data_IF_853184552786
#
_entry.id   IF_853184552786
#
_cell.length_a   1.000
_cell.length_b   1.000
_cell.length_c   1.000
_cell.angle_alpha   90.00
_cell.angle_beta   90.00
_cell.angle_gamma   90.00
#
_symmetry.space_group_name_H-M   'P 1'
#
loop_
_entity.id
_entity.type
_entity.pdbx_description
1 polymer ?
#
# COMPACT_ATOMS: atom_id res chain seq x y z
N UNK A 1 16.48 -4.68 26.57
CA UNK A 1 15.07 -3.79 26.18
C UNK A 1 14.13 -5.11 25.94
N UNK A 2 12.80 -5.89 26.73
CA UNK A 2 12.56 -7.01 26.38
C UNK A 2 11.61 -6.00 24.62
N UNK A 3 11.03 -6.72 24.14
CA UNK A 3 10.09 -6.16 23.33
C UNK A 3 9.01 -6.59 23.67
N UNK A 4 8.20 -6.14 24.24
CA UNK A 4 6.97 -6.01 24.85
C UNK A 4 5.69 -6.35 23.29
N UNK A 5 5.64 -7.68 23.37
CA UNK A 5 5.08 -8.38 21.76
C UNK A 5 3.48 -7.80 21.89
N UNK A 6 2.85 -7.02 22.71
CA UNK A 6 1.46 -7.00 22.41
C UNK A 6 1.58 -5.67 23.20
N UNK A 7 0.49 -5.08 22.48
CA UNK A 7 0.15 -3.59 23.09
C UNK A 7 -0.88 -3.66 24.35
N UNK A 8 -1.07 -2.56 24.85
CA UNK A 8 -1.64 -2.55 26.12
C UNK A 8 -3.04 -3.15 25.92
N UNK A 9 -3.58 -2.13 24.40
CA UNK A 9 -4.99 -1.95 24.14
C UNK A 9 -5.17 -3.74 23.44
N UNK A 10 -4.24 -4.47 23.50
CA UNK A 10 -4.66 -6.25 22.60
C UNK A 10 -4.26 -7.33 24.19
N UNK A 11 -3.57 -6.82 24.85
CA UNK A 11 -4.26 -7.30 26.42
C UNK A 11 -5.32 -7.29 27.13
N UNK A 12 -5.60 -6.17 26.94
CA UNK A 12 -6.91 -5.66 27.89
C UNK A 12 -8.09 -6.09 26.87
N UNK A 13 -8.23 -6.52 25.38
CA UNK A 13 -9.34 -6.85 24.62
C UNK A 13 -9.05 -8.31 24.87
N UNK A 14 -7.75 -8.75 24.97
CA UNK A 14 -7.72 -10.27 24.85
C UNK A 14 -8.62 -10.71 26.47
N UNK A 15 -8.25 -10.36 27.47
CA UNK A 15 -8.68 -9.96 29.27
C UNK A 15 -10.13 -10.09 28.85
N UNK A 16 -10.39 -9.19 28.04
CA UNK A 16 -12.67 -8.58 28.01
C UNK A 16 -12.67 -9.96 27.43
N UNK A 17 -11.98 -10.66 26.17
CA UNK A 17 -12.78 -11.86 25.49
C UNK A 17 -12.87 -12.88 26.09
N UNK A 18 -12.03 -13.37 26.63
CA UNK A 18 -11.90 -14.31 27.89
C UNK A 18 -12.83 -14.02 29.17
N UNK A 19 -12.86 -13.32 29.71
CA UNK A 19 -14.14 -12.84 30.50
C UNK A 19 -15.61 -12.96 29.98
N UNK A 20 -15.58 -12.54 29.11
CA UNK A 20 -17.05 -12.57 28.21
C UNK A 20 -17.45 -13.65 27.88
N UNK A 21 -16.77 -14.34 27.03
CA UNK A 21 -16.95 -15.50 26.38
C UNK A 21 -17.70 -16.90 27.32
N UNK A 22 -18.42 -16.82 26.96
CA UNK A 22 -19.69 -17.90 27.88
C UNK A 22 -19.18 -19.64 27.40
N UNK A 23 -18.91 -20.13 26.16
CA UNK A 23 -18.69 -21.31 25.62
C UNK A 23 -18.85 -21.45 24.13
N UNK A 24 -18.72 -22.61 23.29
CA UNK A 24 -18.87 -22.71 22.16
C UNK A 24 -20.61 -23.88 22.32
N UNK A 25 -21.32 -23.48 21.42
CA UNK A 25 -22.49 -24.61 21.04
C UNK A 25 -22.95 -25.18 19.85
N UNK A 26 -23.62 -26.19 19.43
CA UNK A 26 -24.26 -26.20 18.09
C UNK A 26 -25.68 -25.80 18.29
N UNK A 27 -25.79 -24.96 17.30
CA UNK A 27 -27.64 -23.82 17.21
C UNK A 27 -27.87 -24.61 15.73
N UNK A 28 -28.97 -24.02 15.76
CA UNK A 28 -30.09 -24.04 14.67
C UNK A 28 -29.79 -23.29 13.69
N UNK A 29 -29.37 -22.89 12.69
CA UNK A 29 -29.33 -22.21 11.65
C UNK A 29 -30.13 -20.88 11.38
N UNK A 30 -31.30 -21.57 11.67
CA UNK A 30 -32.37 -20.76 11.80
C UNK A 30 -33.13 -20.05 12.90
N UNK A 31 -31.79 -19.94 14.05
CA UNK A 31 -32.19 -19.57 15.19
C UNK A 31 -31.01 -17.95 15.27
N UNK A 32 -29.99 -17.93 14.42
CA UNK A 32 -29.25 -17.01 14.56
C UNK A 32 -29.67 -15.88 13.69
N UNK A 33 -29.52 -14.91 14.22
CA UNK A 33 -29.92 -13.39 13.61
C UNK A 33 -28.96 -12.69 13.52
N UNK A 34 -29.48 -11.47 12.48
CA UNK A 34 -27.96 -11.01 12.23
C UNK A 34 -29.04 -9.37 12.48
N UNK A 35 -28.73 -8.68 13.04
CA UNK A 35 -29.14 -7.12 13.17
C UNK A 35 -28.37 -5.65 12.33
N UNK A 36 -28.86 -5.12 11.37
CA UNK A 36 -28.23 -4.05 10.92
C UNK A 36 -28.18 -3.11 11.97
N UNK A 37 -27.40 -2.22 11.84
CA UNK A 37 -26.11 -1.94 10.38
C UNK A 37 -24.75 -3.17 10.62
N UNK A 38 -24.54 -3.65 9.23
CA UNK A 38 -23.95 -4.62 9.38
C UNK A 38 -23.03 -4.52 8.87
N UNK A 39 -21.90 -4.79 8.81
CA UNK A 39 -20.43 -4.57 7.94
C UNK A 39 -20.33 -4.45 6.69
N UNK A 40 -21.27 -5.64 5.89
CA UNK A 40 -21.42 -6.19 4.90
C UNK A 40 -22.93 -6.82 4.40
N UNK A 41 -23.38 -6.10 3.18
CA UNK A 41 -24.47 -6.78 2.61
C UNK A 41 -24.11 -8.20 2.01
N UNK A 42 -25.61 -8.70 2.20
CA UNK A 42 -25.41 -10.27 1.36
C UNK A 42 -24.55 -10.16 0.10
N UNK A 43 -23.36 -10.32 -0.11
CA UNK A 43 -22.82 -10.75 -1.62
C UNK A 43 -22.96 -11.95 -2.24
N UNK A 44 -23.64 -11.88 -3.29
CA UNK A 44 -24.03 -13.57 -4.11
C UNK A 44 -23.13 -13.96 -4.51
N UNK A 45 -22.14 -13.53 -4.89
CA UNK A 45 -20.89 -14.48 -5.62
C UNK A 45 -20.26 -14.98 -4.70
N UNK A 46 -19.95 -14.30 -3.09
CA UNK A 46 -19.70 -15.63 -1.90
C UNK A 46 -20.55 -16.22 -1.40
N UNK A 47 -21.19 -16.15 -1.92
CA UNK A 47 -22.53 -17.20 -1.15
C UNK A 47 -22.68 -18.74 -2.36
N UNK A 48 -22.41 -17.98 -3.94
CA UNK A 48 -21.99 -18.81 -4.84
C UNK A 48 -20.92 -19.63 -4.43
N UNK A 49 -19.33 -19.14 -4.20
CA UNK A 49 -18.54 -19.87 -3.52
C UNK A 49 -18.54 -21.35 -2.87
N UNK A 50 -18.93 -20.25 -1.63
CA UNK A 50 -19.46 -21.27 -0.48
C UNK A 50 -20.21 -22.29 -0.48
N UNK A 51 -21.27 -22.19 -1.60
CA UNK A 51 -22.34 -23.20 -1.86
C UNK A 51 -21.64 -24.24 -2.61
N UNK A 52 -20.25 -23.71 -3.42
CA UNK A 52 -19.52 -24.90 -4.14
C UNK A 52 -18.61 -25.68 -2.95
N UNK A 53 -18.15 -24.86 -1.91
CA UNK A 53 -17.15 -25.33 -1.21
C UNK A 53 -18.05 -26.63 -0.10
N UNK A 54 -19.21 -25.96 0.09
CA UNK A 54 -20.01 -26.58 0.71
C UNK A 54 -20.46 -28.24 0.02
N UNK A 55 -20.41 -28.28 -1.43
CA UNK A 55 -21.46 -29.14 -1.72
C UNK A 55 -20.14 -30.10 -2.10
N UNK A 56 -18.87 -29.57 -2.08
CA UNK A 56 -17.29 -30.39 -2.56
C UNK A 56 -16.53 -30.75 -1.11
N UNK A 57 -18.20 -31.40 0.28
CA UNK A 57 -17.87 -31.83 1.59
C UNK A 57 -16.80 -30.99 2.13
N UNK A 58 -16.22 -29.67 2.24
CA UNK A 58 -15.58 -28.89 2.93
C UNK A 58 -16.16 -28.17 3.80
N UNK A 59 -16.99 -28.73 4.65
CA UNK A 59 -18.16 -27.90 5.61
C UNK A 59 -17.88 -28.40 6.53
N UNK A 60 -16.46 -27.78 7.09
CA UNK A 60 -15.24 -27.42 8.37
C UNK A 60 -16.41 -27.02 9.33
N UNK A 61 -17.46 -27.05 9.93
CA UNK A 61 -18.20 -26.35 11.02
C UNK A 61 -17.51 -26.80 12.27
N UNK A 62 -17.01 -27.54 12.47
CA UNK A 62 -16.33 -27.79 13.82
C UNK A 62 -14.49 -27.09 14.00
N UNK A 63 -14.09 -26.54 13.02
CA UNK A 63 -13.35 -25.49 12.61
C UNK A 63 -13.33 -24.06 13.31
N UNK A 64 -12.33 -23.82 14.60
CA UNK A 64 -12.66 -22.51 15.16
C UNK A 64 -12.75 -21.04 13.75
N UNK A 65 -11.95 -21.13 12.70
CA UNK A 65 -11.81 -20.46 12.31
C UNK A 65 -13.61 -20.27 11.45
N UNK A 66 -14.13 -21.45 11.34
CA UNK A 66 -15.61 -21.43 11.21
C UNK A 66 -16.69 -21.13 11.81
N UNK A 67 -16.20 -21.09 13.04
CA UNK A 67 -17.10 -20.38 14.20
C UNK A 67 -18.03 -18.98 13.90
N UNK A 68 -19.46 -19.29 14.04
CA UNK A 68 -19.95 -17.92 13.94
C UNK A 68 -19.89 -17.06 15.82
N UNK A 69 -19.26 -16.42 15.88
CA UNK A 69 -19.13 -15.28 17.48
C UNK A 69 -21.29 -14.88 17.03
N UNK A 70 -21.70 -14.97 18.16
CA UNK A 70 -22.72 -14.74 18.88
C UNK A 70 -22.96 -14.12 20.20
N UNK A 71 -23.63 -12.96 20.02
CA UNK A 71 -23.99 -12.51 21.48
C UNK A 71 -25.10 -13.10 22.14
N UNK A 72 -25.23 -13.12 23.17
CA UNK A 72 -26.77 -13.99 23.62
C UNK A 72 -27.02 -13.04 25.42
N UNK A 73 -27.83 -12.76 25.99
CA UNK A 73 -28.41 -12.15 26.84
C UNK A 73 -28.41 -13.15 28.07
N UNK A 74 -28.05 -12.72 29.19
CA UNK A 74 -27.90 -14.18 30.59
C UNK A 74 -29.04 -14.68 30.36
N UNK A 75 -30.48 -13.85 30.46
CA UNK A 75 -31.69 -14.43 31.00
C UNK A 75 -31.96 -15.36 29.81
N UNK A 76 -32.00 -15.17 28.21
CA UNK A 76 -32.26 -16.43 27.38
C UNK A 76 -30.74 -17.17 27.34
N UNK A 77 -29.59 -17.18 27.47
CA UNK A 77 -28.94 -18.09 27.96
C UNK A 77 -29.62 -19.23 28.79
N UNK A 78 -30.15 -19.01 30.37
CA UNK A 78 -30.40 -19.62 31.27
C UNK A 78 -31.60 -20.32 30.81
N UNK A 79 -32.48 -19.97 30.03
CA UNK A 79 -33.77 -20.45 29.95
C UNK A 79 -33.54 -21.44 28.82
N UNK A 80 -32.72 -21.09 27.86
CA UNK A 80 -32.03 -22.50 26.78
C UNK A 80 -31.49 -23.39 27.31
N UNK A 81 -30.29 -23.19 28.48
CA UNK A 81 -29.66 -23.95 29.13
C UNK A 81 -30.56 -25.11 29.87
N UNK A 82 -31.74 -24.75 30.75
CA UNK A 82 -33.00 -25.38 31.63
C UNK A 82 -33.49 -26.08 30.61
N UNK A 83 -33.80 -25.32 29.28
CA UNK A 83 -34.60 -26.45 28.46
C UNK A 83 -33.79 -27.06 27.47
N UNK A 84 -32.18 -27.69 27.55
CA UNK A 84 -31.62 -28.42 27.44
C UNK A 84 -31.39 -29.36 27.91
N UNK A 85 -31.64 -28.91 29.22
CA UNK A 85 -30.97 -29.75 30.62
C UNK A 85 -29.50 -29.70 30.22
N UNK A 86 -28.70 -29.15 30.02
CA UNK A 86 -27.43 -29.00 30.15
C UNK A 86 -26.62 -27.88 30.99
N UNK A 87 -25.69 -28.13 31.34
CA UNK A 87 -24.98 -27.50 32.48
C UNK A 87 -24.12 -26.28 32.09
N UNK A 88 -23.51 -24.92 32.01
CA UNK A 88 -22.92 -24.26 31.62
C UNK A 88 -21.94 -24.47 31.12
N UNK A 89 -20.56 -25.27 32.35
CA UNK A 89 -19.67 -25.88 32.33
C UNK A 89 -19.35 -27.19 30.60
N UNK A 90 -20.54 -27.72 30.43
CA UNK A 90 -20.76 -28.48 29.54
C UNK A 90 -20.41 -27.35 27.79
N UNK A 91 -20.60 -26.28 28.10
CA UNK A 91 -20.27 -25.42 26.78
C UNK A 91 -18.75 -25.22 26.95
N UNK A 92 -17.53 -25.46 27.68
CA UNK A 92 -16.38 -25.06 27.89
C UNK A 92 -15.87 -26.32 27.27
N UNK A 93 -16.29 -27.28 26.39
CA UNK A 93 -15.69 -28.35 25.92
C UNK A 93 -14.84 -28.06 24.93
N UNK A 94 -13.70 -28.77 25.33
CA UNK A 94 -12.86 -28.90 24.28
C UNK A 94 -13.01 -29.95 22.90
N UNK A 95 -13.32 -30.59 23.09
CA UNK A 95 -13.77 -31.89 22.29
C UNK A 95 -15.06 -31.20 21.09
N UNK A 96 -14.88 -31.18 20.05
CA UNK A 96 -15.22 -30.65 19.18
C UNK A 96 -16.67 -31.44 18.82
N UNK A 97 -16.91 -32.80 19.09
CA UNK A 97 -17.24 -33.85 18.74
C UNK A 97 -18.54 -33.58 20.04
N UNK A 98 -17.75 -33.77 21.09
CA UNK A 98 -19.25 -33.60 22.34
C UNK A 98 -19.67 -32.04 22.67
N UNK A 99 -19.69 -31.54 21.73
CA UNK A 99 -20.43 -30.01 21.73
C UNK A 99 -21.75 -29.79 22.22
N UNK A 100 -22.39 -29.56 22.85
CA UNK A 100 -23.57 -29.52 23.14
C UNK A 100 -24.79 -28.65 22.34
N UNK A 101 -25.74 -29.15 21.76
CA UNK A 101 -26.82 -28.82 21.07
C UNK A 101 -27.51 -28.13 21.79
N UNK A 102 -28.21 -26.40 21.48
CA UNK A 102 -29.06 -25.52 22.61
C UNK A 102 -29.99 -25.00 21.26
N UNK A 103 -31.05 -25.02 22.01
CA UNK A 103 -32.27 -24.36 21.21
C UNK A 103 -32.24 -22.96 21.81
N UNK A 104 -32.03 -21.74 20.64
CA UNK A 104 -32.84 -20.66 20.93
C UNK A 104 -34.14 -20.18 20.39
N UNK A 105 -34.96 -19.34 21.13
CA UNK A 105 -36.16 -18.58 20.21
C UNK A 105 -35.58 -17.60 19.27
N UNK A 106 -36.74 -17.21 18.51
CA UNK A 106 -36.47 -16.13 17.39
C UNK A 106 -36.08 -14.95 18.12
N UNK A 107 -34.90 -14.35 17.57
CA UNK A 107 -34.02 -12.90 18.67
C UNK A 107 -33.55 -13.27 19.87
N UNK A 108 -33.66 -14.35 20.17
CA UNK A 108 -32.64 -14.43 21.39
C UNK A 108 -31.13 -14.33 20.91
N UNK A 109 -30.81 -15.35 19.77
CA UNK A 109 -29.52 -15.22 19.39
C UNK A 109 -28.96 -13.78 18.32
N UNK A 110 -27.82 -13.29 18.32
CA UNK A 110 -27.49 -12.17 17.21
C UNK A 110 -25.76 -13.06 17.19
N UNK A 111 -26.53 -12.89 15.87
CA UNK A 111 -24.74 -13.46 15.24
C UNK A 111 -24.03 -11.98 14.85
N UNK A 112 -22.86 -11.66 15.66
CA UNK A 112 -21.92 -10.90 14.63
C UNK A 112 -21.27 -11.08 13.53
N UNK A 113 -21.20 -11.94 12.87
CA UNK A 113 -19.89 -12.33 11.73
C UNK A 113 -20.27 -13.81 11.09
N UNK A 114 -20.12 -13.78 9.98
CA UNK A 114 -20.97 -15.58 9.16
C UNK A 114 -21.65 -15.28 8.42
N UNK A 115 -22.95 -14.41 8.90
CA UNK A 115 -23.76 -14.65 7.90
C UNK A 115 -24.27 -15.41 6.61
N UNK A 116 -23.24 -14.90 5.62
CA UNK A 116 -23.08 -15.69 4.29
C UNK A 116 -22.71 -17.03 4.30
N UNK A 117 -21.99 -17.56 5.55
CA UNK A 117 -21.66 -19.48 5.77
C UNK A 117 -22.84 -19.93 6.44
N UNK A 118 -23.71 -19.54 7.22
CA UNK A 118 -25.05 -19.61 8.20
C UNK A 118 -26.05 -19.72 6.98
N UNK A 119 -26.46 -18.39 5.71
CA UNK A 119 -26.87 -18.54 4.56
C UNK A 119 -26.74 -19.67 4.04
N UNK A 120 -25.49 -20.14 3.18
CA UNK A 120 -25.40 -20.75 2.26
C UNK A 120 -25.48 -22.40 3.02
N UNK A 121 -25.11 -22.19 4.30
CA UNK A 121 -25.09 -23.52 4.84
C UNK A 121 -26.67 -23.84 4.85
N UNK A 122 -27.88 -22.82 4.90
CA UNK A 122 -29.54 -23.24 4.81
C UNK A 122 -29.67 -23.41 4.14
N UNK A 123 -28.99 -23.27 3.01
CA UNK A 123 -29.49 -24.08 1.48
C UNK A 123 -29.18 -24.94 0.77
N UNK A 124 -27.53 -25.63 1.23
CA UNK A 124 -27.30 -26.76 1.14
C UNK A 124 -27.03 -27.52 1.56
N UNK A 125 -26.96 -27.43 3.08
CA UNK A 125 -27.33 -28.67 4.02
C UNK A 125 -29.06 -29.08 4.49
N UNK A 126 -28.54 -30.41 4.25
CA UNK A 126 -29.56 -31.17 4.78
C UNK A 126 -30.27 -31.29 5.98
N UNK A 127 -31.95 -31.09 6.05
CA UNK A 127 -32.68 -31.01 7.62
C UNK A 127 -31.94 -30.95 8.54
N UNK A 128 -31.37 -32.33 8.82
CA UNK A 128 -30.43 -33.22 9.62
C UNK A 128 -29.86 -32.25 10.11
N UNK A 129 -28.72 -31.64 9.26
CA UNK A 129 -27.96 -30.77 9.14
C UNK A 129 -27.75 -29.67 9.19
N UNK A 130 -28.97 -29.03 9.58
CA UNK A 130 -28.85 -27.22 9.83
C UNK A 130 -28.62 -26.50 10.89
N UNK A 131 -27.21 -27.10 11.38
CA UNK A 131 -27.22 -26.62 12.37
C UNK A 131 -25.71 -26.07 12.38
N UNK A 132 -24.82 -25.09 12.92
CA UNK A 132 -23.81 -24.52 13.02
C UNK A 132 -22.98 -24.07 14.22
N UNK A 133 -21.49 -24.12 14.28
CA UNK A 133 -20.86 -23.73 15.55
C UNK A 133 -21.33 -22.51 15.82
N UNK A 134 -21.25 -21.75 16.99
CA UNK A 134 -21.57 -20.74 17.80
C UNK A 134 -20.63 -20.37 19.08
N UNK A 135 -19.77 -19.64 19.12
CA UNK A 135 -19.03 -18.88 20.02
C UNK A 135 -19.63 -17.80 20.79
N UNK A 136 -20.43 -18.16 22.12
CA UNK A 136 -21.35 -17.14 22.77
C UNK A 136 -20.57 -16.47 23.62
N UNK A 137 -20.91 -14.99 23.52
CA UNK A 137 -20.58 -14.03 23.88
C UNK A 137 -21.52 -13.68 25.19
N UNK A 138 -21.63 -12.72 26.11
CA UNK A 138 -22.37 -11.74 27.11
C UNK A 138 -23.10 -10.73 26.37
N UNK A 139 -24.18 -10.34 26.71
CA UNK A 139 -24.60 -9.21 25.57
C UNK A 139 -23.70 -7.88 25.94
N UNK A 140 -23.12 -7.86 26.92
CA UNK A 140 -22.66 -6.73 27.39
C UNK A 140 -21.11 -6.59 27.31
N UNK A 141 -21.00 -6.84 26.65
CA UNK A 141 -19.21 -6.40 25.30
C UNK A 141 -19.16 -5.32 25.41
N UNK A 142 -18.09 -4.50 25.37
CA UNK A 142 -17.48 -3.09 25.57
C UNK A 142 -17.45 -3.10 23.72
N UNK A 143 -17.64 -2.10 22.99
CA UNK A 143 -17.69 -1.48 22.02
C UNK A 143 -16.42 -2.02 20.92
N UNK A 144 -15.30 -1.68 21.47
CA UNK A 144 -14.42 -2.17 21.30
C UNK A 144 -14.15 -3.85 20.67
N UNK A 145 -14.49 -4.74 21.89
CA UNK A 145 -14.11 -5.83 21.82
C UNK A 145 -15.60 -6.60 20.66
N UNK A 146 -16.66 -6.01 20.55
CA UNK A 146 -17.88 -6.13 19.72
C UNK A 146 -17.40 -5.81 17.73
N UNK A 147 -16.35 -4.78 18.21
CA UNK A 147 -15.59 -4.28 16.83
C UNK A 147 -14.64 -5.46 16.25
N UNK A 148 -13.84 -5.69 16.98
CA UNK A 148 -12.68 -6.64 16.88
C UNK A 148 -13.11 -7.77 16.37
N UNK A 149 -14.32 -8.61 17.22
CA UNK A 149 -15.08 -9.74 16.56
C UNK A 149 -15.53 -9.78 15.57
N UNK A 150 -16.37 -8.11 14.65
CA UNK A 150 -16.75 -8.41 13.67
C UNK A 150 -15.68 -8.02 12.49
N UNK A 151 -14.71 -7.18 13.11
CA UNK A 151 -13.99 -7.20 12.06
C UNK A 151 -12.62 -8.40 12.09
N UNK A 152 -11.60 -9.23 13.00
CA UNK A 152 -11.15 -9.81 13.13
C UNK A 152 -11.53 -11.26 12.07
N UNK A 153 -12.92 -11.49 12.21
CA UNK A 153 -13.05 -12.61 10.57
C UNK A 153 -13.69 -11.80 9.83
N UNK A 154 -14.16 -10.82 9.24
CA UNK A 154 -14.34 -9.76 8.45
C UNK A 154 -13.08 -9.78 7.25
N UNK A 155 -11.27 -10.76 7.57
CA UNK A 155 -10.71 -10.66 6.70
C UNK A 155 -10.95 -11.89 5.65
N UNK A 156 -11.95 -12.53 5.60
CA UNK A 156 -12.42 -13.70 5.12
C UNK A 156 -11.94 -13.13 3.62
N UNK A 157 -12.33 -12.04 2.93
CA UNK A 157 -12.28 -11.40 1.62
C UNK A 157 -11.45 -9.76 1.45
N UNK A 158 -10.18 -9.80 0.80
CA UNK A 158 -9.49 -8.68 0.87
C UNK A 158 -10.76 -7.53 0.94
N UNK A 159 -10.84 -6.64 1.70
CA UNK A 159 -11.76 -5.49 2.07
C UNK A 159 -12.17 -4.66 0.88
N UNK A 160 -12.55 -4.12 0.28
CA UNK A 160 -12.74 -2.83 -0.73
C UNK A 160 -11.82 -1.61 -0.41
N UNK A 161 -11.25 -0.92 -1.65
CA UNK A 161 -10.02 0.23 -1.12
C UNK A 161 -11.61 1.56 -0.20
N UNK A 162 -12.25 1.65 -0.76
CA UNK A 162 -13.62 2.08 -0.36
C UNK A 162 -14.07 1.84 1.24
N UNK A 163 -13.99 0.34 1.43
CA UNK A 163 -14.11 0.04 3.19
C UNK A 163 -13.01 0.66 4.14
N UNK A 164 -11.83 0.43 3.29
CA UNK A 164 -10.33 1.08 3.99
C UNK A 164 -10.57 2.11 4.20
N UNK A 165 -10.50 3.05 3.58
CA UNK A 165 -10.89 4.11 3.51
C UNK A 165 -11.78 4.64 4.41
N UNK A 166 -12.84 4.36 4.18
CA UNK A 166 -14.10 4.52 5.12
C UNK A 166 -13.44 4.09 6.72
N UNK A 167 -12.81 3.28 6.96
CA UNK A 167 -12.25 2.38 8.05
C UNK A 167 -11.05 3.42 8.44
N UNK A 168 -9.78 3.93 7.84
CA UNK A 168 -8.95 4.21 8.20
C UNK A 168 -10.05 6.09 8.49
N UNK A 169 -10.38 6.55 8.14
CA UNK A 169 -11.40 7.47 8.23
C UNK A 169 -12.09 7.49 9.61
N UNK A 170 -12.62 6.57 9.71
CA UNK A 170 -13.64 6.40 11.04
C UNK A 170 -12.61 6.33 12.37
N UNK A 171 -11.38 5.32 12.19
CA UNK A 171 -10.32 5.62 13.14
C UNK A 171 -9.26 6.81 13.70
N UNK A 172 -9.67 7.97 12.48
CA UNK A 172 -8.85 9.08 12.28
C UNK A 172 -9.39 10.00 12.82
N UNK A 173 -11.07 10.00 13.53
CA UNK A 173 -12.08 10.30 13.75
C UNK A 173 -12.67 9.93 15.08
N UNK A 174 -11.76 9.56 16.42
CA UNK A 174 -12.60 9.66 17.52
C UNK A 174 -13.46 10.81 17.97
N UNK A 175 -14.75 10.83 17.88
CA UNK A 175 -15.99 11.58 18.42
C UNK A 175 -16.86 11.54 17.44
N UNK A 176 -17.91 10.77 17.70
CA UNK A 176 -19.10 10.36 16.38
C UNK A 176 -20.48 11.25 16.40
N UNK A 177 -20.32 12.92 16.46
CA UNK A 177 -21.32 13.76 15.98
C UNK A 177 -20.91 14.91 14.99
N UNK A 178 -19.83 15.19 15.13
CA UNK A 178 -19.34 16.61 14.27
C UNK A 178 -19.39 15.73 12.64
N UNK A 179 -18.58 14.76 12.66
CA UNK A 179 -18.75 14.19 10.89
C UNK A 179 -19.92 14.41 9.97
N UNK A 180 -21.39 14.11 10.76
CA UNK A 180 -22.94 14.01 9.86
C UNK A 180 -22.83 15.64 9.22
N UNK A 181 -22.72 16.53 10.03
CA UNK A 181 -22.54 18.23 9.45
C UNK A 181 -21.22 18.89 8.91
N UNK A 182 -20.40 17.92 9.02
CA UNK A 182 -19.15 18.40 8.21
C UNK A 182 -18.79 18.22 6.76
N UNK A 183 -19.85 16.77 6.96
CA UNK A 183 -19.86 15.69 5.45
C UNK A 183 -20.33 16.45 4.39
N UNK A 184 -21.56 17.25 4.85
CA UNK A 184 -22.33 17.49 4.05
C UNK A 184 -21.94 18.76 3.33
N UNK A 185 -21.36 20.26 3.61
CA UNK A 185 -20.67 20.79 3.22
C UNK A 185 -19.68 20.62 2.24
N UNK A 186 -19.12 19.44 3.35
CA UNK A 186 -17.35 19.27 2.03
C UNK A 186 -18.09 18.48 1.01
N UNK A 187 -18.80 17.33 0.89
CA UNK A 187 -19.47 16.75 0.23
C UNK A 187 -20.29 17.49 -0.91
N UNK A 188 -20.76 18.43 -0.92
CA UNK A 188 -21.32 19.80 -1.58
C UNK A 188 -20.03 20.27 -2.43
N UNK A 189 -19.11 20.73 -2.08
CA UNK A 189 -17.84 21.12 -2.42
C UNK A 189 -17.14 19.88 -3.29
N UNK A 190 -16.82 19.17 -2.67
CA UNK A 190 -16.55 17.74 -3.70
C UNK A 190 -17.62 17.58 -5.03
N UNK A 191 -18.76 17.48 -4.98
CA UNK A 191 -19.31 17.44 -5.67
C UNK A 191 -19.65 18.66 -7.35
N UNK A 192 -19.60 19.87 -6.63
CA UNK A 192 -19.09 20.54 -7.40
C UNK A 192 -18.35 20.78 -8.03
N UNK A 193 -17.41 20.13 -7.48
CA UNK A 193 -15.91 20.08 -8.31
C UNK A 193 -15.73 18.80 -9.40
N UNK A 194 -16.29 17.91 -8.85
CA UNK A 194 -16.90 16.38 -9.43
C UNK A 194 -17.35 17.11 -10.88
N UNK A 195 -18.25 17.96 -10.71
CA UNK A 195 -19.35 18.05 -12.12
C UNK A 195 -18.35 19.23 -12.95
N UNK A 196 -17.87 19.83 -12.45
CA UNK A 196 -16.55 20.92 -13.70
C UNK A 196 -15.64 20.18 -13.45
N UNK A 197 -15.11 19.02 -13.60
CA UNK A 197 -13.99 18.01 -13.77
C UNK A 197 -14.26 17.44 -15.09
N UNK A 198 -13.54 18.12 -16.19
CA UNK A 198 -13.79 17.65 -17.99
C UNK A 198 -12.87 15.71 -18.24
N UNK A 199 -12.38 15.38 -16.86
CA UNK A 199 -11.45 13.96 -16.80
C UNK A 199 -11.85 13.27 -15.75
N UNK A 200 -11.54 11.78 -16.58
CA UNK A 200 -11.39 10.56 -15.71
C UNK A 200 -11.41 10.40 -14.53
N UNK A 201 -12.36 10.36 -13.52
CA UNK A 201 -12.61 10.25 -11.95
C UNK A 201 -11.90 9.03 -11.66
N UNK A 202 -10.80 8.67 -11.06
CA UNK A 202 -10.00 7.07 -11.07
C UNK A 202 -11.27 6.95 -9.75
N UNK A 203 -11.62 5.73 -9.76
CA UNK A 203 -11.95 4.86 -8.92
C UNK A 203 -10.77 4.49 -7.51
N UNK A 204 -11.01 5.03 -6.31
CA UNK A 204 -9.74 4.49 -5.45
C UNK A 204 -9.14 3.08 -5.92
N UNK A 205 -9.37 2.30 -6.33
CA UNK A 205 -8.98 1.02 -7.29
C UNK A 205 -7.82 1.55 -8.34
N UNK A 206 -8.42 2.23 -9.26
CA UNK A 206 -7.60 2.70 -10.40
C UNK A 206 -6.22 3.67 -10.19
N UNK A 207 -6.81 4.28 -8.50
CA UNK A 207 -6.25 5.61 -8.65
C UNK A 207 -4.93 4.84 -7.12
N UNK A 208 -4.95 3.55 -6.97
CA UNK A 208 -4.25 3.27 -6.13
C UNK A 208 -3.33 1.93 -7.01
N UNK A 209 -3.84 1.81 -8.15
CA UNK A 209 -3.19 0.90 -8.94
C UNK A 209 -2.21 1.74 -10.00
N UNK A 210 -2.52 2.94 -9.83
CA UNK A 210 -1.69 4.29 -10.80
C UNK A 210 -0.32 4.82 -9.52
N UNK A 211 -0.83 4.79 -8.58
CA UNK A 211 0.34 5.22 -7.18
C UNK A 211 1.31 4.01 -7.23
N UNK A 212 0.94 2.55 -7.82
CA UNK A 212 1.95 1.77 -7.91
C UNK A 212 3.33 2.07 -9.47
N UNK A 213 2.55 2.70 -10.13
CA UNK A 213 3.24 3.11 -10.72
C UNK A 213 3.76 4.62 -11.09
N UNK A 214 3.79 5.49 -10.14
CA UNK A 214 3.99 6.82 -9.59
C UNK A 214 5.40 6.45 -8.73
N UNK A 215 4.60 5.18 -7.28
CA UNK A 215 5.84 4.82 -6.87
C UNK A 215 7.11 4.38 -7.80
N UNK A 216 7.01 3.35 -8.95
CA UNK A 216 8.50 3.30 -9.66
C UNK A 216 8.83 4.38 -10.11
N UNK A 217 8.49 5.43 -10.58
CA UNK A 217 8.65 6.71 -11.12
C UNK A 217 9.24 7.81 -9.93
N UNK A 218 8.81 7.66 -8.83
CA UNK A 218 9.42 8.27 -7.75
C UNK A 218 10.51 8.23 -7.30
N UNK A 219 10.43 6.18 -7.33
CA UNK A 219 12.12 5.89 -6.49
C UNK A 219 13.54 6.04 -7.92
N UNK A 220 13.10 6.49 -9.13
CA UNK A 220 13.52 7.29 -9.90
C UNK A 220 14.30 8.63 -9.36
N UNK A 221 13.42 9.07 -9.28
CA UNK A 221 13.80 10.69 -8.74
C UNK A 221 14.60 10.31 -7.60
N UNK A 222 14.31 9.44 -6.67
CA UNK A 222 14.90 9.66 -5.44
C UNK A 222 16.29 9.17 -5.14
N UNK A 223 16.88 8.32 -6.03
CA UNK A 223 18.01 7.93 -6.74
C UNK A 223 18.77 9.55 -6.89
N UNK A 224 18.17 10.53 -6.86
CA UNK A 224 19.39 11.39 -7.73
C UNK A 224 19.35 12.41 -6.35
N UNK A 225 18.52 12.21 -4.97
CA UNK A 225 18.49 13.29 -3.79
C UNK A 225 18.94 12.44 -2.53
N UNK A 226 19.42 10.80 -2.50
CA UNK A 226 19.81 10.30 -1.45
C UNK A 226 18.75 10.00 -0.53
N UNK A 227 19.05 9.82 0.69
CA UNK A 227 18.20 9.79 1.54
C UNK A 227 16.61 10.83 1.89
N UNK A 228 15.69 10.52 1.61
CA UNK A 228 14.97 11.61 1.88
C UNK A 228 14.01 11.39 3.23
N UNK A 229 13.71 12.32 3.70
CA UNK A 229 13.29 12.72 5.03
C UNK A 229 11.74 13.41 5.40
N UNK A 230 12.09 13.76 3.58
CA UNK A 230 11.00 15.22 3.50
C UNK A 230 9.94 14.36 1.94
N UNK A 231 9.27 15.36 1.48
CA UNK A 231 8.28 15.20 0.65
C UNK A 231 8.96 15.47 -0.81
N UNK A 232 9.62 14.64 -1.89
CA UNK A 232 10.13 14.08 -3.01
C UNK A 232 10.50 15.95 -3.90
N UNK A 233 9.23 16.74 -3.38
CA UNK A 233 9.26 18.12 -4.08
C UNK A 233 10.23 19.14 -3.18
N UNK A 234 10.11 18.94 -1.57
CA UNK A 234 10.87 19.73 -1.04
C UNK A 234 12.20 19.79 -1.17
N UNK A 235 12.54 18.12 -1.32
CA UNK A 235 14.08 17.66 -1.51
C UNK A 235 14.59 18.04 -2.40
N UNK A 236 13.98 17.83 -3.83
CA UNK A 236 14.09 18.68 -4.91
C UNK A 236 14.57 20.65 -4.95
N UNK A 237 13.45 20.96 -4.41
CA UNK A 237 13.85 22.11 -4.41
C UNK A 237 14.63 22.67 -3.96
N UNK A 238 15.65 22.07 -2.50
CA UNK A 238 16.56 22.42 -1.74
C UNK A 238 17.75 22.08 -2.45
N UNK A 239 17.62 21.17 -3.57
CA UNK A 239 18.85 21.20 -4.24
C UNK A 239 18.92 22.03 -5.56
N UNK A 240 17.54 22.68 -5.68
CA UNK A 240 18.05 23.60 -7.36
C UNK A 240 18.97 25.28 -6.63
N UNK A 241 19.93 25.28 -7.82
CA UNK A 241 20.35 26.14 -7.65
C UNK A 241 20.15 27.60 -8.06
N UNK A 242 19.80 28.66 -7.59
CA UNK A 242 19.56 30.03 -8.39
C UNK A 242 21.20 30.31 -8.99
N UNK A 243 20.59 31.01 -9.95
CA UNK A 243 21.96 31.23 -10.94
C UNK A 243 22.15 32.41 -9.90
N UNK A 244 23.48 32.80 -9.59
CA UNK A 244 24.22 33.92 -8.77
C UNK A 244 24.07 34.52 -9.56
N UNK A 245 23.66 35.88 -8.77
CA UNK A 245 23.38 37.53 -9.64
C UNK A 245 25.05 38.40 -9.45
N UNK A 246 26.32 37.22 -10.17
CA UNK A 246 27.03 38.15 -10.43
C UNK A 246 27.35 38.32 -12.04
N UNK A 247 26.66 40.03 -12.03
CA UNK A 247 26.88 40.40 -13.17
C UNK A 247 26.29 40.50 -14.56
N UNK A 248 25.13 40.86 -14.80
CA UNK A 248 24.74 41.94 -14.71
C UNK A 248 23.43 42.81 -15.23
N UNK A 249 22.80 43.40 -14.52
CA UNK A 249 21.63 44.21 -13.94
C UNK A 249 21.01 44.09 -15.22
N UNK A 250 19.90 43.68 -15.35
CA UNK A 250 18.88 43.43 -16.50
C UNK A 250 17.75 42.72 -15.92
N UNK A 251 17.29 43.32 -15.52
CA UNK A 251 15.60 42.45 -14.69
C UNK A 251 14.79 42.09 -16.07
N UNK A 252 15.41 40.81 -16.01
CA UNK A 252 14.52 39.91 -17.37
C UNK A 252 14.77 38.54 -17.36
N UNK A 253 13.92 38.03 -17.17
CA UNK A 253 13.94 36.59 -17.23
C UNK A 253 15.17 35.39 -18.11
N UNK A 254 15.63 35.05 -16.70
CA UNK A 254 16.74 34.20 -17.52
C UNK A 254 15.85 32.65 -17.91
N UNK A 255 17.06 32.18 -19.08
CA UNK A 255 16.63 31.22 -20.45
C UNK A 255 16.85 30.04 -19.14
N UNK A 256 15.34 29.48 -19.25
CA UNK A 256 14.97 28.12 -19.10
C UNK A 256 14.93 27.01 -20.04
N UNK A 257 16.29 25.67 -19.79
CA UNK A 257 15.86 25.40 -20.76
C UNK A 257 14.97 23.77 -20.55
N UNK A 258 14.12 24.02 -21.76
CA UNK A 258 13.63 22.71 -21.63
C UNK A 258 13.39 21.55 -22.88
N UNK A 259 13.89 20.64 -22.57
CA UNK A 259 14.14 19.41 -23.42
C UNK A 259 13.01 19.10 -24.33
N UNK A 260 13.45 19.51 -25.76
CA UNK A 260 12.40 18.87 -26.69
C UNK A 260 12.37 17.85 -27.00
N UNK A 261 13.58 16.86 -27.27
CA UNK A 261 13.56 15.49 -27.70
C UNK A 261 15.15 15.18 -26.95
N UNK A 262 15.52 13.54 -26.79
CA UNK A 262 16.50 12.96 -26.08
C UNK A 262 17.66 13.92 -26.07
N UNK A 263 17.68 14.69 -27.02
CA UNK A 263 19.21 15.16 -27.54
C UNK A 263 18.94 16.97 -27.51
N UNK A 264 18.17 17.31 -27.58
CA UNK A 264 17.89 18.73 -27.80
C UNK A 264 17.22 19.66 -26.45
N UNK A 265 17.76 20.90 -26.80
CA UNK A 265 16.90 22.13 -25.50
C UNK A 265 16.76 22.99 -26.23
N UNK A 266 15.43 23.71 -25.79
CA UNK A 266 15.32 25.08 -26.20
C UNK A 266 14.96 25.69 -25.04
N UNK A 267 15.77 26.83 -25.57
CA UNK A 267 15.67 28.08 -24.33
C UNK A 267 14.42 28.68 -24.31
N UNK A 268 13.85 29.04 -23.09
CA UNK A 268 12.74 30.24 -22.97
C UNK A 268 12.96 30.55 -21.54
N UNK A 269 12.58 32.41 -21.85
CA UNK A 269 12.50 33.20 -20.90
C UNK A 269 11.52 32.54 -19.61
N UNK A 270 12.22 32.71 -18.47
CA UNK A 270 11.09 32.11 -17.42
C UNK A 270 11.35 32.62 -15.94
N UNK A 271 10.91 32.84 -15.05
CA UNK A 271 11.14 33.28 -13.46
C UNK A 271 11.32 31.93 -12.95
N UNK A 272 12.08 32.67 -11.80
CA UNK A 272 12.97 31.37 -11.02
C UNK A 272 12.14 30.08 -10.83
N UNK A 273 10.63 29.97 -9.64
CA UNK A 273 9.54 29.25 -9.67
C UNK A 273 9.61 28.40 -11.62
N UNK A 274 9.11 28.98 -12.60
CA UNK A 274 8.74 28.25 -13.52
C UNK A 274 9.87 27.53 -13.68
N UNK A 275 11.39 28.09 -13.86
CA UNK A 275 12.13 26.96 -14.14
C UNK A 275 12.40 25.62 -12.89
N UNK A 276 12.17 25.91 -11.62
CA UNK A 276 12.33 24.64 -10.72
C UNK A 276 10.83 24.26 -11.15
N UNK A 277 9.61 24.61 -11.27
CA UNK A 277 8.64 23.65 -11.77
C UNK A 277 8.78 22.84 -13.29
N UNK A 278 9.55 23.49 -14.14
CA UNK A 278 9.59 23.12 -15.27
C UNK A 278 10.81 22.09 -15.27
N UNK A 279 11.55 22.02 -14.43
CA UNK A 279 12.72 21.12 -14.20
C UNK A 279 12.52 20.08 -13.71
N UNK A 280 11.66 19.93 -12.50
CA UNK A 280 10.66 19.14 -11.66
C UNK A 280 9.87 18.39 -12.97
N UNK A 281 9.10 18.78 -13.29
CA UNK A 281 8.40 18.61 -14.49
C UNK A 281 8.90 17.49 -15.32
N UNK A 282 9.66 18.09 -15.83
CA UNK A 282 11.00 17.36 -16.82
C UNK A 282 11.59 16.03 -16.14
N UNK A 283 12.25 15.96 -15.28
CA UNK A 283 12.84 14.75 -14.31
C UNK A 283 11.53 13.37 -14.01
N UNK A 284 10.67 14.30 -13.76
CA UNK A 284 8.93 12.96 -13.84
C UNK A 284 9.18 12.82 -15.21
N UNK A 285 8.69 13.52 -16.09
CA UNK A 285 8.48 13.16 -17.40
C UNK A 285 10.01 11.67 -17.65
N UNK A 286 10.97 12.51 -17.63
CA UNK A 286 12.05 11.17 -17.86
C UNK A 286 12.04 10.04 -16.99
N UNK A 287 11.77 10.01 -15.58
CA UNK A 287 11.31 8.90 -15.07
C UNK A 287 10.27 7.88 -15.72
N UNK A 288 8.92 8.85 -15.79
CA UNK A 288 8.04 8.07 -16.44
C UNK A 288 8.23 7.35 -17.86
N UNK A 289 9.13 8.16 -18.56
CA UNK A 289 9.44 7.28 -19.77
C UNK A 289 10.36 5.80 -19.35
N UNK A 290 11.75 6.22 -18.64
CA UNK A 290 12.57 5.09 -18.62
C UNK A 290 12.39 4.36 -17.13
N UNK A 291 11.03 4.43 -16.31
CA UNK A 291 11.49 3.72 -15.45
C UNK A 291 11.60 1.88 -15.40
N UNK A 292 11.28 1.13 -16.37
CA UNK A 292 11.53 0.14 -16.76
C UNK A 292 12.81 -0.02 -16.80
N UNK A 293 13.94 0.73 -16.98
CA UNK A 293 15.23 0.62 -17.46
C UNK A 293 15.85 0.72 -15.81
N UNK A 294 14.84 1.76 -15.02
CA UNK A 294 15.65 1.97 -13.59
C UNK A 294 15.18 1.21 -12.90
N UNK A 295 14.76 0.02 -12.43
CA UNK A 295 14.41 -0.81 -11.04
C UNK A 295 14.73 -0.33 -10.16
N UNK A 296 14.21 -0.56 -8.76
CA UNK A 296 14.61 -0.55 -7.27
C UNK A 296 15.89 -1.53 -7.34
N UNK A 297 16.64 -0.36 -6.29
CA UNK A 297 17.62 -1.75 -5.64
C UNK A 297 17.44 -2.34 -4.42
N UNK A 298 17.33 -4.02 -4.85
CA UNK A 298 17.16 -4.78 -3.61
C UNK A 298 17.15 -4.46 -2.38
N UNK A 299 16.11 -4.45 -1.80
CA UNK A 299 15.97 -4.40 0.19
C UNK A 299 16.99 -5.90 0.25
N UNK A 300 17.75 -5.31 1.28
CA UNK A 300 18.87 -6.77 1.30
C UNK A 300 18.99 -8.20 1.18
N UNK A 301 19.28 -9.12 0.43
CA UNK A 301 18.94 -10.38 0.19
C UNK A 301 17.97 -11.27 1.47
N UNK A 302 18.84 -10.90 2.48
CA UNK A 302 18.46 -11.03 3.91
C UNK A 302 16.96 -11.80 4.25
N UNK A 303 16.15 -10.58 3.79
CA UNK A 303 14.56 -10.95 3.60
C UNK A 303 14.17 -11.84 2.72
N UNK A 304 14.64 -11.98 1.72
CA UNK A 304 13.81 -12.74 0.82
C UNK A 304 14.19 -14.61 0.69
N UNK A 305 13.22 -15.49 0.96
CA UNK A 305 13.25 -16.97 1.23
C UNK A 305 13.84 -17.19 -0.54
N UNK A 306 13.67 -16.81 -1.57
CA UNK A 306 13.67 -16.49 -3.15
C UNK A 306 14.73 -15.68 -3.70
N UNK A 307 15.77 -15.95 -4.26
CA UNK A 307 16.75 -14.90 -5.14
C UNK A 307 15.56 -14.66 -6.45
N UNK A 308 15.16 -13.24 -6.54
CA UNK A 308 14.12 -12.74 -7.61
C UNK A 308 15.66 -12.70 -8.30
N UNK A 309 15.38 -13.27 -9.57
CA UNK A 309 15.80 -13.00 -10.76
C UNK A 309 15.74 -11.18 -11.48
N UNK A 310 16.15 -9.81 -10.19
CA UNK A 310 14.95 -9.20 -11.35
C UNK A 310 16.61 -8.36 -12.33
N UNK A 311 15.96 -7.39 -12.94
CA UNK A 311 17.08 -6.90 -14.21
C UNK A 311 17.77 -5.90 -13.33
N UNK A 312 19.17 -6.04 -13.62
CA UNK A 312 19.31 -5.05 -13.13
C UNK A 312 19.44 -3.57 -13.43
N UNK A 313 19.70 -2.40 -12.96
CA UNK A 313 19.06 -1.29 -13.47
C UNK A 313 20.31 -1.09 -14.64
N UNK A 314 20.18 -0.54 -16.13
CA UNK A 314 20.84 0.49 -16.94
C UNK A 314 21.19 1.40 -16.53
N UNK A 315 22.55 1.54 -16.37
CA UNK A 315 23.79 2.74 -15.62
C UNK A 315 23.62 3.77 -16.36
N UNK A 316 22.98 3.52 -17.72
CA UNK A 316 23.19 4.50 -18.96
C UNK A 316 22.10 5.42 -18.64
N UNK A 317 20.75 4.94 -18.36
CA UNK A 317 19.40 5.43 -18.23
C UNK A 317 19.67 6.58 -17.04
N UNK A 318 20.28 5.72 -15.90
CA UNK A 318 20.73 6.23 -14.36
C UNK A 318 21.01 7.88 -14.71
N UNK A 319 22.65 7.39 -15.51
CA UNK A 319 23.66 8.19 -16.10
C UNK A 319 22.89 9.64 -16.91
N UNK A 320 22.37 9.37 -17.54
CA UNK A 320 21.24 10.59 -18.94
C UNK A 320 20.18 11.12 -17.59
N UNK A 321 19.89 10.64 -16.80
CA UNK A 321 19.01 10.97 -15.61
C UNK A 321 19.71 12.32 -14.72
N UNK A 322 20.79 11.96 -14.00
CA UNK A 322 21.47 12.71 -13.76
C UNK A 322 21.91 14.21 -14.60
N UNK A 323 22.29 13.49 -15.49
CA UNK A 323 22.73 14.86 -16.42
C UNK A 323 21.84 15.74 -16.80
N UNK A 324 20.60 15.44 -17.43
CA UNK A 324 19.67 16.34 -17.31
C UNK A 324 19.28 16.86 -16.12
N UNK A 325 19.28 16.16 -14.65
CA UNK A 325 19.09 16.98 -13.54
C UNK A 325 20.28 18.04 -13.42
N UNK A 326 21.12 18.19 -13.79
CA UNK A 326 22.19 18.67 -13.60
C UNK A 326 22.12 20.32 -14.39
N UNK A 327 22.13 19.25 -15.36
CA UNK A 327 21.66 20.85 -16.32
C UNK A 327 20.44 21.56 -16.32
N UNK A 328 19.38 21.08 -16.23
CA UNK A 328 18.03 21.87 -15.25
C UNK A 328 18.31 22.66 -14.08
N UNK A 329 20.18 22.86 -13.78
CA UNK A 329 20.27 23.23 -12.30
C UNK A 329 19.61 22.68 -10.50
N UNK A 330 19.48 21.20 -10.84
CA UNK A 330 19.59 20.74 -9.93
C UNK A 330 20.98 19.65 -9.03
N UNK A 331 21.66 20.28 -8.10
CA UNK A 331 23.19 19.66 -7.58
C UNK A 331 22.90 19.15 -6.20
N UNK A 332 23.49 17.93 -6.38
CA UNK A 332 23.33 17.11 -5.15
C UNK A 332 24.68 16.09 -5.52
N UNK A 333 25.33 15.49 -4.29
CA UNK A 333 26.36 14.95 -3.84
C UNK A 333 25.84 13.47 -4.74
N UNK A 334 24.88 12.59 -4.54
CA UNK A 334 24.28 11.91 -5.29
C UNK A 334 24.38 12.03 -7.04
N UNK A 335 23.77 13.03 -7.40
CA UNK A 335 24.32 13.38 -9.41
C UNK A 335 25.11 13.42 -8.86
N UNK A 336 26.25 14.43 -8.28
CA UNK A 336 27.59 14.41 -8.27
C UNK A 336 28.29 13.28 -8.74
N UNK A 337 28.12 12.11 -7.60
CA UNK A 337 28.39 10.91 -7.89
C UNK A 337 27.56 9.98 -9.22
N UNK A 338 26.76 10.56 -8.99
CA UNK A 338 26.46 9.45 -10.82
C UNK A 338 26.76 10.01 -12.20
N UNK A 339 27.22 10.97 -12.70
CA UNK A 339 28.16 12.10 -13.67
C UNK A 339 29.52 10.87 -13.25
N UNK A 340 30.17 11.01 -12.30
CA UNK A 340 31.88 10.68 -11.82
C UNK A 340 31.33 8.91 -12.68
N UNK A 341 30.58 8.84 -11.74
CA UNK A 341 30.49 7.25 -12.26
C UNK A 341 29.45 6.64 -13.63
N UNK A 342 29.88 7.55 -14.38
CA UNK A 342 29.40 7.48 -15.97
C UNK A 342 30.02 6.10 -16.59
N UNK A 343 29.12 5.49 -17.54
CA UNK A 343 29.36 4.24 -18.12
C UNK A 343 30.46 4.78 -19.05
N UNK A 344 30.46 6.24 -19.95
CA UNK A 344 31.58 6.48 -20.30
C UNK A 344 32.89 6.79 -19.83
N UNK A 345 32.78 7.08 -18.31
CA UNK A 345 34.02 7.04 -17.44
C UNK A 345 34.30 5.64 -17.28
N UNK A 346 33.86 4.94 -16.47
CA UNK A 346 34.22 3.94 -16.98
C UNK A 346 34.70 3.15 -17.99
N UNK A 347 34.04 3.39 -19.00
CA UNK A 347 34.80 2.84 -20.62
C UNK A 347 36.14 3.32 -20.47
N UNK A 348 36.61 5.22 -20.36
CA UNK A 348 37.79 5.82 -20.02
C UNK A 348 38.31 5.10 -19.49
N UNK A 349 38.20 4.97 -18.13
CA UNK A 349 38.92 4.33 -16.99
C UNK A 349 39.31 3.16 -17.99
N UNK A 350 38.66 2.14 -17.28
CA UNK A 350 38.61 0.52 -17.69
C UNK A 350 39.65 0.77 -19.67
N UNK A 351 40.01 1.34 -20.32
CA UNK A 351 40.69 1.52 -21.63
C UNK A 351 42.11 2.15 -21.37
N UNK A 352 41.96 3.05 -20.57
CA UNK A 352 43.75 3.64 -19.92
C UNK A 352 44.40 2.21 -19.09
N UNK A 353 43.26 1.49 -17.97
CA UNK A 353 44.00 0.37 -17.52
C UNK A 353 43.92 -0.28 -18.58
N UNK A 354 43.41 -1.12 -19.82
CA UNK A 354 43.92 -2.04 -20.63
C UNK A 354 45.07 -1.80 -21.10
N UNK A 355 44.62 -0.83 -21.76
CA UNK A 355 45.94 0.21 -22.95
C UNK A 355 47.12 -0.20 -22.20
N UNK A 356 47.79 0.57 -20.96
CA UNK A 356 48.63 -0.30 -20.30
C UNK A 356 48.52 -0.90 -18.74
N UNK A 357 49.19 -2.32 -19.37
CA UNK A 357 49.14 -3.22 -17.92
C UNK A 357 49.26 -2.27 -17.05
N UNK A 358 48.47 -3.14 -15.93
CA UNK A 358 48.94 -1.75 -14.27
C UNK A 358 50.23 -2.72 -13.80
N UNK A 359 50.78 -3.76 -13.71
CA UNK A 359 51.85 -4.69 -13.50
C UNK A 359 53.37 -3.23 -13.84
N UNK A 360 52.73 -2.59 -14.83
CA UNK A 360 54.30 -2.33 -15.82
C UNK A 360 54.29 -0.56 -15.60
N UNK A 361 52.69 -0.35 -16.01
CA UNK A 361 52.64 1.22 -15.68
C UNK A 361 52.14 1.98 -15.12
N UNK A 362 51.79 3.11 -14.32
CA UNK A 362 51.21 3.80 -13.13
C UNK A 362 50.89 5.14 -13.81
N UNK A 363 49.11 5.63 -13.72
CA UNK A 363 49.33 7.33 -13.53
C UNK A 363 49.18 7.51 -12.80
N UNK A 364 49.74 8.69 -12.48
CA UNK A 364 49.33 9.78 -11.21
C UNK A 364 47.95 9.96 -10.59
N UNK A 365 47.66 9.39 -9.22
CA UNK A 365 46.41 9.79 -8.87
C UNK A 365 45.67 11.00 -9.46
N UNK A 366 46.19 11.98 -9.41
CA UNK A 366 45.99 13.47 -9.62
C UNK A 366 45.66 13.76 -11.13
N UNK A 367 46.23 12.98 -11.93
CA UNK A 367 46.42 13.08 -13.48
C UNK A 367 45.30 12.15 -13.79
N UNK A 368 45.03 11.30 -13.42
CA UNK A 368 44.12 10.22 -13.57
C UNK A 368 42.87 10.63 -14.16
N UNK A 369 42.49 11.24 -13.17
CA UNK A 369 40.68 11.83 -13.37
C UNK A 369 40.49 12.64 -14.50
N UNK A 370 41.80 13.81 -14.97
CA UNK A 370 42.08 14.12 -16.26
C UNK A 370 42.16 13.70 -16.71
N UNK A 371 42.59 12.43 -17.43
CA UNK A 371 42.89 11.89 -18.61
C UNK A 371 41.27 11.09 -18.80
N UNK A 372 40.80 10.87 -17.75
CA UNK A 372 39.29 10.23 -17.87
C UNK A 372 38.57 11.59 -18.86
N UNK A 373 38.46 12.39 -18.01
CA UNK A 373 37.83 13.60 -18.09
C UNK A 373 38.03 13.76 -20.09
N UNK A 374 39.25 14.23 -20.20
CA UNK A 374 39.76 14.00 -21.42
C UNK A 374 39.13 12.85 -22.94
N UNK A 375 39.20 11.75 -22.33
CA UNK A 375 38.38 10.89 -23.24
C UNK A 375 37.11 10.82 -23.08
N UNK A 376 36.59 11.28 -22.01
CA UNK A 376 34.95 11.27 -22.13
C UNK A 376 34.71 12.61 -23.01
N UNK A 377 35.09 13.48 -22.95
CA UNK A 377 35.44 14.71 -23.76
C UNK A 377 35.09 14.53 -25.21
N UNK A 378 35.78 13.53 -25.48
CA UNK A 378 36.13 12.98 -27.06
C UNK A 378 35.02 12.09 -27.60
N UNK A 379 34.30 11.55 -26.45
CA UNK A 379 32.85 10.38 -26.93
C UNK A 379 31.98 11.99 -26.98
N UNK A 380 31.85 12.97 -26.68
CA UNK A 380 31.03 13.99 -25.88
C UNK A 380 30.68 14.40 -27.88
N UNK A 381 31.80 14.65 -28.60
CA UNK A 381 32.15 14.68 -30.30
C UNK A 381 31.18 14.42 -30.96
N UNK A 382 30.43 12.63 -30.42
CA UNK A 382 29.61 12.36 -31.66
C UNK A 382 28.53 12.79 -31.73
N UNK A 383 28.07 13.06 -33.09
CA UNK A 383 26.83 13.56 -33.33
C UNK A 383 25.76 12.51 -33.68
N UNK A 384 24.24 12.61 -33.63
CA UNK A 384 23.38 11.50 -33.82
C UNK A 384 23.22 11.36 -35.42
N UNK A 385 22.86 10.13 -35.66
CA UNK A 385 22.63 9.47 -37.48
C UNK A 385 21.97 9.43 -37.79
N UNK A 386 20.47 10.24 -36.78
CA UNK A 386 19.34 10.86 -37.46
C UNK A 386 19.54 11.87 -38.30
N UNK A 387 18.55 12.10 -39.49
CA UNK A 387 18.77 13.05 -40.36
C UNK A 387 17.35 13.44 -39.39
N UNK A 388 17.42 14.77 -39.08
CA UNK A 388 16.23 15.90 -38.47
C UNK A 388 15.24 15.55 -39.51
N UNK A 389 13.93 15.16 -39.43
CA UNK A 389 12.70 14.82 -40.34
C UNK A 389 11.94 15.96 -39.71
N UNK A 390 11.46 17.03 -41.11
CA UNK A 390 11.38 18.39 -41.22
C UNK A 390 10.00 18.70 -40.65
#
# INVERSE_FOLDING_TARGET
MSRVLFTEEEVQLASERQLKYIGTAKVSISQIQFDPPLPRDLDPKNLDRLRRVFRQNHCRRLDVDNHVPAIVSPHDLANALRKANISQQSLLTTDARQLPRISFLEGQLLGLHGRHRVQAGAEVLLPADRWWTVDLYSDNIGAELRTSLVEEYANERKPTDGEIYRKIRQYEGDYNETFRERCDEERRIIWSRMQNFDGLIPSLYTFFEDFKYLEACAYCVKRLCGPIDMSIWRTMSSIFILPSEEGTATSGAVDSLIQTSESNFRRQQATDMERLETGYLQIWLYAMRHYTLMPPDPKSDDELLAKSTRPKPDERAIYEMAELAYQLGFQSTEIDALIKSSPDHQIARSALLQARKPNRYRYDSQDFDLLVNQIVSCFAKAVSDRPEQP
#
